data_IF_016165740941
#
_entry.id   IF_016165740941
#
_cell.length_a   1.000
_cell.length_b   1.000
_cell.length_c   1.000
_cell.angle_alpha   90.00
_cell.angle_beta   90.00
_cell.angle_gamma   90.00
#
_symmetry.space_group_name_H-M   'P 1'
#
loop_
_entity.id
_entity.type
_entity.pdbx_description
1 polymer ?
#
# COMPACT_ATOMS: atom_id res chain seq x y z
N UNK A 1 -4.03 1.56 19.36
CA UNK A 1 -3.71 -0.28 19.06
C UNK A 1 -3.77 -0.36 20.27
N UNK A 2 -5.27 -1.44 19.81
CA UNK A 2 -5.52 -2.45 20.85
C UNK A 2 -4.77 -3.36 20.99
N UNK A 3 -3.77 -4.03 20.28
CA UNK A 3 -2.89 -4.97 20.22
C UNK A 3 -1.45 -5.37 20.85
N UNK A 4 -1.10 -3.81 21.24
CA UNK A 4 0.29 -3.23 21.30
C UNK A 4 0.79 -4.07 22.61
N UNK A 5 0.26 -4.49 23.31
CA UNK A 5 -0.11 -5.47 24.96
C UNK A 5 -0.07 -6.29 24.83
N UNK A 6 0.17 -7.08 23.60
CA UNK A 6 0.18 -8.60 23.65
C UNK A 6 1.52 -8.94 23.36
N UNK A 7 2.07 -10.17 23.95
CA UNK A 7 3.25 -10.19 24.00
C UNK A 7 3.81 -10.67 22.58
N UNK A 8 3.14 -11.22 21.49
CA UNK A 8 3.47 -11.44 20.34
C UNK A 8 3.23 -10.67 19.23
N UNK A 9 3.60 -9.25 19.87
CA UNK A 9 2.76 -7.94 18.97
C UNK A 9 4.15 -7.05 18.98
N UNK A 10 4.30 -6.47 18.09
CA UNK A 10 5.62 -5.62 18.19
C UNK A 10 5.34 -4.38 17.16
N UNK A 11 6.00 -2.98 17.76
CA UNK A 11 5.90 -2.04 17.18
C UNK A 11 6.64 -1.14 17.00
N UNK A 12 7.57 -0.78 16.33
CA UNK A 12 8.42 0.16 15.84
C UNK A 12 8.47 1.01 14.72
N UNK A 13 8.16 2.54 15.46
CA UNK A 13 8.43 3.55 14.36
C UNK A 13 9.98 3.93 13.91
N UNK A 14 10.56 4.04 12.90
CA UNK A 14 11.97 4.34 12.41
C UNK A 14 11.79 5.67 11.80
N UNK A 15 12.60 6.63 12.34
CA UNK A 15 12.96 8.12 11.72
C UNK A 15 13.39 8.08 10.37
N UNK A 16 12.89 8.66 9.74
CA UNK A 16 13.32 9.10 8.14
C UNK A 16 14.19 10.57 8.41
N UNK A 17 15.06 10.76 8.08
CA UNK A 17 15.90 11.84 8.82
C UNK A 17 15.87 13.05 7.56
N UNK A 18 15.62 12.27 5.90
CA UNK A 18 15.42 12.91 4.98
C UNK A 18 14.36 12.91 4.82
N UNK A 19 13.37 14.52 4.23
CA UNK A 19 12.21 14.55 3.99
C UNK A 19 11.77 13.68 2.78
N UNK A 20 12.89 13.25 1.61
CA UNK A 20 12.26 12.59 0.28
C UNK A 20 12.19 10.90 0.42
N UNK A 21 12.79 10.92 1.86
CA UNK A 21 12.49 9.07 1.68
C UNK A 21 11.53 8.86 2.56
N UNK A 22 10.88 8.07 1.93
CA UNK A 22 10.03 7.15 2.72
C UNK A 22 9.82 6.24 3.41
N UNK A 23 11.47 5.55 3.47
CA UNK A 23 12.04 4.51 4.48
C UNK A 23 13.42 5.00 4.94
N UNK A 24 13.22 4.16 6.36
CA UNK A 24 14.55 4.59 6.55
C UNK A 24 16.04 3.71 6.39
N UNK A 25 16.78 4.29 6.34
CA UNK A 25 18.32 3.29 6.35
C UNK A 25 18.07 2.18 6.74
N UNK A 26 17.87 1.84 8.12
CA UNK A 26 17.43 0.94 8.79
C UNK A 26 16.91 -0.39 8.54
N UNK A 27 15.76 0.30 7.95
CA UNK A 27 14.24 -1.15 7.72
C UNK A 27 15.14 -2.26 7.15
N UNK A 28 15.95 -2.50 6.35
CA UNK A 28 16.56 -4.00 5.86
C UNK A 28 17.20 -4.72 7.43
N UNK A 29 17.52 -3.96 8.08
CA UNK A 29 18.32 -4.32 9.34
C UNK A 29 16.86 -4.51 10.29
N UNK A 30 16.22 -3.75 10.85
CA UNK A 30 14.78 -4.08 11.73
C UNK A 30 13.80 -5.15 10.70
N UNK A 31 13.87 -5.80 9.57
CA UNK A 31 13.16 -7.05 8.95
C UNK A 31 14.10 -8.08 9.36
N UNK A 32 15.74 -8.14 8.93
CA UNK A 32 16.35 -8.91 9.62
C UNK A 32 15.78 -9.18 10.82
N UNK A 33 16.21 -8.59 11.91
CA UNK A 33 15.93 -8.89 13.34
C UNK A 33 14.37 -9.20 13.52
N UNK A 34 13.55 -8.78 13.29
CA UNK A 34 12.07 -9.28 13.27
C UNK A 34 12.16 -10.76 12.33
N UNK A 35 12.68 -11.09 11.45
CA UNK A 35 12.54 -12.46 10.95
C UNK A 35 13.33 -13.40 11.65
N UNK A 36 14.37 -12.73 12.63
CA UNK A 36 15.30 -13.61 13.47
C UNK A 36 14.95 -13.79 14.70
N UNK A 37 14.11 -12.95 14.98
CA UNK A 37 12.97 -13.17 16.07
C UNK A 37 11.73 -14.20 15.98
N UNK A 38 11.31 -14.80 14.96
CA UNK A 38 10.44 -15.25 14.49
C UNK A 38 8.69 -15.32 14.38
N UNK A 39 8.92 -13.60 13.89
CA UNK A 39 7.93 -13.43 13.25
C UNK A 39 6.65 -13.70 12.29
N UNK A 40 6.09 -14.50 11.99
CA UNK A 40 5.09 -14.57 10.98
C UNK A 40 5.05 -13.69 9.91
N UNK A 41 4.42 -12.85 10.57
CA UNK A 41 3.62 -11.51 9.47
C UNK A 41 5.16 -10.04 10.39
N UNK A 42 5.23 -9.03 9.23
CA UNK A 42 5.54 -8.21 9.76
C UNK A 42 4.95 -7.12 8.65
N UNK A 43 4.80 -5.88 8.87
CA UNK A 43 3.99 -5.14 8.30
C UNK A 43 4.77 -3.80 8.23
N UNK A 44 5.44 -3.41 7.05
CA UNK A 44 6.15 -2.24 7.00
C UNK A 44 5.10 -1.11 6.45
N UNK A 45 4.86 0.01 6.87
CA UNK A 45 4.33 0.73 6.64
C UNK A 45 4.62 2.07 6.48
N UNK A 46 4.98 2.66 5.24
CA UNK A 46 5.77 3.62 4.84
C UNK A 46 4.83 5.37 5.29
N UNK A 47 5.07 6.56 5.62
CA UNK A 47 4.53 7.83 5.36
C UNK A 47 4.08 7.60 4.26
N UNK A 48 3.24 8.44 4.10
CA UNK A 48 2.47 8.99 2.57
C UNK A 48 3.33 9.97 2.16
N UNK A 49 4.12 9.99 1.28
CA UNK A 49 5.03 11.40 0.84
C UNK A 49 4.90 11.04 -0.34
N UNK A 50 4.09 10.83 -0.94
CA UNK A 50 3.41 11.23 -2.94
C UNK A 50 3.36 10.17 -3.26
N UNK A 51 3.34 10.12 -4.68
CA UNK A 51 2.30 9.38 -4.92
C UNK A 51 3.53 8.20 -6.06
N UNK A 52 5.22 8.21 -5.60
CA UNK A 52 6.01 7.64 -6.65
C UNK A 52 7.17 6.79 -5.99
N UNK A 53 6.49 6.40 -4.28
CA UNK A 53 7.61 5.87 -3.76
C UNK A 53 7.54 4.36 -4.11
N UNK A 54 7.94 3.98 -4.73
CA UNK A 54 8.13 2.58 -4.92
C UNK A 54 9.32 1.65 -4.31
N UNK A 55 9.65 2.38 -3.06
CA UNK A 55 10.95 1.84 -2.39
C UNK A 55 10.51 0.95 -1.84
N UNK A 56 9.18 1.13 -0.68
CA UNK A 56 8.92 -0.41 -0.29
C UNK A 56 8.75 -1.34 -1.13
N UNK A 57 8.68 -1.82 -2.25
CA UNK A 57 8.35 -2.89 -2.89
C UNK A 57 9.63 -3.46 -2.60
N UNK A 58 10.96 -3.34 -2.79
CA UNK A 58 12.11 -3.87 -2.37
C UNK A 58 12.54 -4.51 -1.34
N UNK A 59 11.24 -4.22 -0.35
CA UNK A 59 11.52 -4.84 1.05
C UNK A 59 10.79 -5.45 1.35
N UNK A 60 9.52 -5.57 0.31
CA UNK A 60 8.42 -6.73 1.22
C UNK A 60 7.78 -7.40 0.03
N UNK A 61 7.45 -8.92 0.51
CA UNK A 61 6.88 -9.77 -0.57
C UNK A 61 5.65 -9.88 -1.34
N UNK A 62 4.56 -8.57 -0.44
CA UNK A 62 3.39 -8.00 -1.17
C UNK A 62 3.09 -6.95 -1.09
N UNK A 63 3.19 -6.39 -1.84
CA UNK A 63 2.50 -4.57 -1.71
C UNK A 63 1.01 -4.53 -1.39
N UNK A 64 0.72 -3.91 -0.55
CA UNK A 64 -0.76 -2.99 -0.30
C UNK A 64 -0.45 -1.68 -0.52
N UNK A 65 -1.55 -1.26 -1.38
CA UNK A 65 -1.88 0.39 -1.26
C UNK A 65 -3.05 0.68 -1.07
N UNK A 66 -3.31 1.65 -0.24
CA UNK A 66 -4.23 2.06 0.74
C UNK A 66 -4.16 3.32 0.35
N UNK A 67 -5.43 3.87 -0.20
CA UNK A 67 -6.15 5.16 -0.86
C UNK A 67 -7.27 5.18 -0.17
N UNK A 68 -8.12 6.45 -1.02
CA UNK A 68 -9.46 7.11 -0.22
C UNK A 68 -9.94 7.35 -1.50
N UNK A 69 -11.66 7.87 -1.45
CA UNK A 69 -12.77 7.60 -2.27
C UNK A 69 -11.73 9.08 -3.01
N UNK A 70 -11.53 10.02 -2.53
CA UNK A 70 -10.87 11.56 -3.32
C UNK A 70 -10.08 11.26 -4.10
N UNK A 71 -8.99 10.20 -3.95
CA UNK A 71 -7.87 10.47 -5.21
C UNK A 71 -8.44 9.26 -6.16
N UNK A 72 -9.56 8.11 -6.10
CA UNK A 72 -10.27 7.73 -6.97
C UNK A 72 -10.71 8.33 -8.13
N UNK A 73 -10.92 9.63 -8.46
CA UNK A 73 -11.11 10.12 -9.69
C UNK A 73 -10.44 9.74 -10.90
N UNK A 74 -10.86 9.54 -11.82
CA UNK A 74 -10.21 8.53 -13.07
C UNK A 74 -8.94 9.73 -13.73
N UNK A 75 -9.55 11.08 -13.77
CA UNK A 75 -8.02 12.02 -13.86
C UNK A 75 -6.85 11.90 -13.23
N UNK A 76 -7.20 11.29 -11.72
CA UNK A 76 -5.96 11.22 -10.55
C UNK A 76 -5.52 10.36 -10.89
N UNK A 77 -6.30 8.76 -11.12
CA UNK A 77 -5.52 7.50 -10.80
C UNK A 77 -4.74 7.47 -12.24
N UNK A 78 -4.59 8.33 -13.65
CA UNK A 78 -3.21 7.92 -14.19
C UNK A 78 -1.84 8.34 -13.88
N UNK A 79 -2.28 9.38 -12.79
CA UNK A 79 -1.03 9.88 -12.14
C UNK A 79 -0.23 9.07 -11.00
N UNK A 80 -1.03 8.19 -10.40
CA UNK A 80 -0.69 7.22 -9.57
C UNK A 80 0.45 5.69 -9.55
N UNK A 81 1.83 5.98 -9.63
CA UNK A 81 2.78 4.96 -10.25
C UNK A 81 2.72 4.17 -9.36
N UNK A 82 2.08 3.96 -8.02
CA UNK A 82 1.74 2.93 -7.16
C UNK A 82 0.68 1.73 -7.76
N UNK A 83 -0.24 2.35 -8.27
CA UNK A 83 -1.07 1.42 -8.96
C UNK A 83 -0.35 0.37 -10.16
N UNK A 84 0.60 0.48 -10.27
CA UNK A 84 1.45 -0.43 -11.45
C UNK A 84 2.03 -1.04 -10.93
N UNK A 85 2.19 -0.91 -9.57
CA UNK A 85 2.95 -2.07 -8.54
C UNK A 85 2.44 -2.47 -7.37
N UNK A 86 1.58 -2.29 -6.89
CA UNK A 86 0.45 -3.08 -5.73
C UNK A 86 0.32 -4.28 -6.49
N UNK A 87 0.20 -5.03 -5.50
CA UNK A 87 -0.22 -5.90 -5.48
C UNK A 87 -1.88 -6.25 -5.44
N UNK A 88 -1.82 -5.64 -4.14
CA UNK A 88 -3.72 -5.35 -3.67
C UNK A 88 -3.58 -3.76 -3.75
N UNK A 89 -4.77 -3.13 -4.12
CA UNK A 89 -5.55 -1.97 -3.43
C UNK A 89 -6.78 -2.21 -2.82
N UNK A 90 -6.41 -1.23 -1.38
CA UNK A 90 -7.39 -0.99 -0.48
C UNK A 90 -8.03 0.10 -0.59
N UNK A 91 -9.57 0.63 -0.81
CA UNK A 91 -10.22 1.82 -1.15
C UNK A 91 -10.82 2.30 0.46
N UNK A 92 -9.74 2.66 1.54
CA UNK A 92 -10.43 3.07 2.89
C UNK A 92 -11.15 3.92 2.67
N UNK A 93 -11.97 4.53 3.87
CA UNK A 93 -13.07 5.53 4.41
C UNK A 93 -14.38 4.79 3.04
N UNK A 94 -15.02 3.90 2.97
CA UNK A 94 -15.53 3.61 1.97
C UNK A 94 -17.27 4.26 2.53
N UNK A 95 -17.32 4.76 4.01
CA UNK A 95 -18.64 5.61 4.09
C UNK A 95 -18.61 6.76 3.05
N UNK A 96 -17.43 7.35 2.81
CA UNK A 96 -17.56 8.92 2.12
C UNK A 96 -18.40 8.38 0.65
N UNK A 97 -18.82 9.86 0.34
CA UNK A 97 -19.64 9.55 -0.93
C UNK A 97 -18.80 9.28 -1.96
N UNK A 98 -19.20 8.60 -2.99
CA UNK A 98 -18.39 8.81 -4.21
C UNK A 98 -17.82 7.08 -4.32
N UNK A 99 -17.85 6.40 -2.98
CA UNK A 99 -16.76 5.39 -2.97
C UNK A 99 -16.66 4.08 -3.99
N UNK A 100 -18.43 3.75 -4.18
CA UNK A 100 -18.62 3.18 -5.24
C UNK A 100 -18.44 3.14 -6.58
N UNK A 101 -18.30 4.58 -7.26
CA UNK A 101 -17.59 5.58 -7.95
C UNK A 101 -16.17 4.87 -8.11
N UNK A 102 -15.74 5.45 -7.19
CA UNK A 102 -14.01 5.43 -7.16
C UNK A 102 -13.60 4.15 -6.92
N UNK A 103 -14.39 3.24 -6.54
CA UNK A 103 -13.88 1.42 -6.47
C UNK A 103 -13.83 0.99 -7.69
N UNK A 104 -15.23 1.47 -8.87
CA UNK A 104 -15.31 1.00 -10.07
C UNK A 104 -14.20 1.78 -11.25
N UNK A 105 -13.77 2.63 -10.71
CA UNK A 105 -13.06 3.89 -11.77
C UNK A 105 -10.95 2.96 -11.13
N UNK A 106 -11.07 2.98 -9.73
CA UNK A 106 -9.90 2.07 -9.59
C UNK A 106 -9.21 1.01 -10.25
N UNK A 107 -10.13 0.20 -9.93
CA UNK A 107 -10.47 -1.29 -10.79
C UNK A 107 -10.18 -1.47 -12.59
N UNK A 108 -10.94 -0.46 -12.89
CA UNK A 108 -10.61 -0.61 -15.00
C UNK A 108 -8.82 0.06 -14.34
N UNK A 109 -8.47 1.38 -13.87
CA UNK A 109 -7.44 2.17 -13.98
C UNK A 109 -6.57 0.74 -13.59
N UNK A 110 -6.51 -0.26 -12.76
CA UNK A 110 -5.27 -1.52 -12.39
C UNK A 110 -5.96 -2.64 -13.29
N UNK A 111 -6.72 -2.37 -13.87
CA UNK A 111 -6.36 -3.54 -15.21
C UNK A 111 -6.09 -2.87 -16.55
N UNK A 112 -6.07 -1.76 -16.68
CA UNK A 112 -5.20 -1.19 -17.99
C UNK A 112 -3.91 -1.25 -17.49
N UNK A 113 -3.44 -0.69 -16.18
CA UNK A 113 -1.50 -0.78 -16.06
C UNK A 113 -1.10 -2.17 -15.76
N UNK A 114 -2.01 -2.80 -15.78
CA UNK A 114 -1.76 -4.43 -15.99
C UNK A 114 -1.66 -5.16 -16.99
N UNK A 115 -2.41 -4.48 -17.86
CA UNK A 115 -2.87 -5.02 -19.44
C UNK A 115 -3.60 -6.24 -19.26
N UNK A 116 -4.55 -6.61 -18.39
CA UNK A 116 -5.71 -7.50 -18.02
C UNK A 116 -7.25 -7.32 -19.00
N UNK A 117 -7.15 -6.70 -20.18
CA UNK A 117 -7.78 -6.46 -20.81
C UNK A 117 -8.84 -7.47 -20.91
N UNK A 118 -8.76 -8.55 -20.89
CA UNK A 118 -9.44 -10.43 -20.68
C UNK A 118 -9.71 -10.62 -19.58
N UNK A 119 -9.60 -9.89 -18.38
CA UNK A 119 -9.90 -10.46 -17.26
C UNK A 119 -11.20 -9.32 -17.24
N UNK A 120 -12.63 -9.48 -16.27
CA UNK A 120 -13.36 -9.11 -15.72
C UNK A 120 -12.61 -7.81 -14.69
N UNK A 121 -13.30 -6.32 -14.59
CA UNK A 121 -12.77 -5.74 -13.80
C UNK A 121 -12.95 -5.78 -12.13
N UNK A 122 -14.34 -6.73 -12.13
CA UNK A 122 -14.80 -6.73 -10.49
C UNK A 122 -13.42 -7.94 -10.18
N UNK A 123 -13.01 -8.94 -11.12
CA UNK A 123 -11.47 -9.69 -10.16
C UNK A 123 -10.23 -9.09 -10.40
N UNK A 124 -10.41 -7.98 -9.98
CA UNK A 124 -9.10 -6.61 -10.00
C UNK A 124 -8.98 -6.89 -8.09
N UNK A 125 -7.76 -7.17 -8.02
CA UNK A 125 -7.36 -6.83 -6.57
C UNK A 125 -7.18 -6.21 -5.81
N UNK A 126 -8.90 -5.37 -6.04
CA UNK A 126 -9.09 -3.68 -5.14
C UNK A 126 -10.11 -4.01 -4.68
N UNK A 127 -10.27 -3.65 -3.20
CA UNK A 127 -11.60 -4.10 -2.30
C UNK A 127 -11.69 -2.74 -1.27
#
# INVERSE_FOLDING_TARGET
MNAINNPRVYMRSLATRQSNLALSKYVNEAIQVLKAAKYDLIILETSGIGQSDTEIIEHSDLSLYVMTPEFGAATQLEKIDMLDFADLVALNKFDKRGALDAIRDVKKQYQRNHNLWDVNPDEMPVF
#
